data_IF_766979466364
#
_entry.id   IF_766979466364
#
_cell.length_a   1.000
_cell.length_b   1.000
_cell.length_c   1.000
_cell.angle_alpha   90.00
_cell.angle_beta   90.00
_cell.angle_gamma   90.00
#
_symmetry.space_group_name_H-M   'P 1'
#
loop_
_entity.id
_entity.type
_entity.pdbx_description
1 polymer ?
#
# COMPACT_ATOMS: atom_id res chain seq x y z
N UNK A 1 -4.44 16.75 1.54
CA UNK A 1 -3.51 15.91 0.85
C UNK A 1 -3.97 16.18 -0.61
N UNK A 2 -5.22 16.25 -1.43
CA UNK A 2 -5.30 15.96 -2.17
C UNK A 2 -6.32 17.37 -2.54
N UNK A 3 -5.93 18.73 -2.44
CA UNK A 3 -6.98 19.83 -2.72
C UNK A 3 -7.70 20.03 -3.91
N UNK A 4 -8.79 19.18 -4.15
CA UNK A 4 -9.41 19.56 -5.80
C UNK A 4 -9.50 20.80 -6.04
N UNK A 5 -9.48 21.65 -5.59
CA UNK A 5 -10.27 23.23 -5.09
C UNK A 5 -8.98 24.07 -5.92
N UNK A 6 -7.83 23.50 -5.32
CA UNK A 6 -6.66 24.64 -5.46
C UNK A 6 -5.74 23.56 -6.97
N UNK A 7 -6.16 22.54 -7.06
CA UNK A 7 -5.25 21.84 -8.08
C UNK A 7 -4.35 22.83 -9.39
N UNK A 8 -3.50 22.75 -9.96
CA UNK A 8 -3.02 23.20 -11.58
C UNK A 8 -3.51 23.03 -12.44
N UNK A 9 -4.16 21.49 -12.14
CA UNK A 9 -4.88 20.64 -13.73
C UNK A 9 -5.71 19.43 -13.20
N UNK A 10 -5.91 18.74 -14.00
CA UNK A 10 -6.79 17.25 -13.76
C UNK A 10 -5.71 16.12 -13.34
N UNK A 11 -4.02 16.50 -13.72
CA UNK A 11 -3.28 15.63 -13.83
C UNK A 11 -2.08 15.73 -12.87
N UNK A 12 -2.40 17.50 -12.19
CA UNK A 12 -0.82 17.95 -11.24
C UNK A 12 -1.92 18.64 -10.23
N UNK A 13 -1.74 17.52 -8.90
CA UNK A 13 -1.99 18.53 -7.62
C UNK A 13 -1.41 19.97 -7.32
N UNK A 14 -2.14 20.44 -6.82
CA UNK A 14 -1.12 21.59 -5.69
C UNK A 14 -0.24 21.41 -4.57
N UNK A 15 0.93 21.57 -4.54
CA UNK A 15 1.85 21.14 -3.73
C UNK A 15 1.99 22.73 -2.50
N UNK A 16 0.97 22.26 -1.70
CA UNK A 16 1.42 23.29 -0.53
C UNK A 16 2.27 22.67 0.73
N UNK A 17 2.23 23.45 1.69
CA UNK A 17 2.90 23.22 2.83
C UNK A 17 1.53 23.44 4.06
N UNK A 18 0.61 22.96 3.87
CA UNK A 18 -0.14 23.85 4.31
C UNK A 18 -0.45 23.03 6.03
N UNK A 19 -0.60 21.79 5.35
CA UNK A 19 -0.12 20.83 6.14
C UNK A 19 0.92 20.60 7.44
N UNK A 20 2.15 21.42 6.82
CA UNK A 20 3.35 21.48 8.24
C UNK A 20 2.49 22.44 9.23
N UNK A 21 1.79 23.09 9.21
CA UNK A 21 0.95 24.25 10.07
C UNK A 21 0.79 23.27 11.41
N UNK A 22 -0.07 22.29 10.70
CA UNK A 22 -1.02 21.07 11.56
C UNK A 22 0.16 20.87 12.43
N UNK A 23 0.94 20.01 12.52
CA UNK A 23 2.10 20.03 12.51
C UNK A 23 2.99 19.97 13.65
N UNK A 24 2.98 21.51 13.31
CA UNK A 24 3.88 23.06 14.53
C UNK A 24 2.88 23.79 15.36
N UNK A 25 1.68 23.26 15.30
CA UNK A 25 0.39 23.46 16.63
C UNK A 25 -0.52 24.35 15.89
N UNK A 26 -0.74 24.50 14.53
CA UNK A 26 -1.47 25.48 13.82
C UNK A 26 -3.40 24.50 14.62
N UNK A 27 -4.14 25.67 13.67
CA UNK A 27 -5.26 24.73 14.36
C UNK A 27 -6.03 24.30 13.29
N UNK A 28 -6.63 22.78 13.75
CA UNK A 28 -7.52 21.77 12.95
C UNK A 28 -8.62 22.30 12.77
N UNK A 29 -9.16 21.63 11.40
CA UNK A 29 -9.91 21.94 11.29
C UNK A 29 -10.87 20.89 10.80
N UNK A 30 -12.31 20.49 11.39
CA UNK A 30 -13.58 19.61 10.99
C UNK A 30 -13.74 19.22 9.65
N UNK A 31 -13.51 18.17 9.20
CA UNK A 31 -14.78 17.72 7.80
C UNK A 31 -16.32 17.13 8.03
N UNK A 32 -16.66 17.44 9.14
CA UNK A 32 -18.17 17.02 9.50
C UNK A 32 -17.62 15.50 10.42
N UNK A 33 -17.04 14.74 9.97
CA UNK A 33 -17.23 13.54 10.53
C UNK A 33 -15.81 13.34 11.01
N UNK A 34 -14.83 13.48 10.94
CA UNK A 34 -13.33 13.84 11.02
C UNK A 34 -12.68 15.01 10.91
N UNK A 35 -11.29 14.95 11.86
CA UNK A 35 -10.33 16.10 12.63
C UNK A 35 -9.45 16.23 11.14
N UNK A 36 -8.93 17.68 10.40
CA UNK A 36 -7.81 17.53 9.41
C UNK A 36 -6.47 16.78 9.42
N UNK A 37 -6.42 16.73 10.76
CA UNK A 37 -5.13 16.62 11.54
C UNK A 37 -5.02 14.92 11.59
N UNK A 38 -6.20 14.27 11.55
CA UNK A 38 -6.82 12.61 11.70
C UNK A 38 -6.33 12.31 9.88
N UNK A 39 -6.90 12.88 9.18
CA UNK A 39 -7.50 12.31 7.76
C UNK A 39 -5.44 12.72 7.19
N UNK A 40 -4.86 13.49 7.64
CA UNK A 40 -3.57 13.98 7.45
C UNK A 40 -2.73 12.43 7.81
N UNK A 41 -2.88 12.45 9.29
CA UNK A 41 -2.10 11.08 9.55
C UNK A 41 -2.69 9.84 9.02
N UNK A 42 -3.42 9.72 8.22
CA UNK A 42 -4.84 8.52 7.45
C UNK A 42 -3.26 8.24 6.10
N UNK A 43 -3.23 9.27 5.91
CA UNK A 43 -2.74 9.85 4.32
C UNK A 43 -1.39 8.94 4.49
N UNK A 44 -0.54 9.83 5.70
CA UNK A 44 0.67 9.41 5.76
C UNK A 44 1.13 8.36 5.82
N UNK A 45 0.53 7.17 6.58
CA UNK A 45 0.61 6.13 6.49
C UNK A 45 0.14 5.51 5.31
N UNK A 46 -0.54 5.64 4.59
CA UNK A 46 -0.79 5.47 2.98
C UNK A 46 0.28 5.34 2.34
N UNK A 47 0.92 6.73 2.33
CA UNK A 47 2.06 7.17 1.54
C UNK A 47 3.33 5.91 1.82
N UNK A 48 3.41 5.66 3.47
CA UNK A 48 4.36 5.00 4.16
C UNK A 48 4.12 3.43 3.36
N UNK A 49 2.91 2.91 3.20
CA UNK A 49 2.58 1.42 2.79
C UNK A 49 3.13 1.60 1.34
N UNK A 50 2.93 2.24 0.26
CA UNK A 50 3.62 2.11 -0.83
C UNK A 50 4.92 2.28 -1.03
N UNK A 51 5.27 2.49 -0.21
CA UNK A 51 6.75 2.96 -0.11
C UNK A 51 7.45 1.40 0.10
N UNK A 52 6.65 0.69 1.66
CA UNK A 52 7.10 -0.20 2.35
C UNK A 52 7.07 -1.28 0.90
N UNK A 53 5.73 -0.85 0.33
CA UNK A 53 6.02 -2.32 -0.68
C UNK A 53 6.97 -2.74 -1.27
N UNK A 54 8.01 -1.42 -1.75
CA UNK A 54 9.35 -0.98 -2.56
C UNK A 54 10.24 -1.90 -1.86
N UNK A 55 10.38 -1.62 -0.41
CA UNK A 55 10.88 -2.05 0.58
C UNK A 55 11.34 -3.51 0.81
N UNK A 56 10.35 -4.12 0.24
CA UNK A 56 10.72 -5.69 0.21
C UNK A 56 10.31 -6.66 -1.23
N UNK A 57 10.53 -5.91 -2.61
CA UNK A 57 11.30 -5.87 -3.71
C UNK A 57 12.65 -5.59 -3.41
N UNK A 58 13.16 -4.66 -3.19
CA UNK A 58 14.45 -4.14 -3.43
C UNK A 58 15.33 -4.61 -1.76
N UNK A 59 14.88 -5.15 -0.90
CA UNK A 59 15.65 -5.94 0.09
C UNK A 59 17.04 -6.77 -0.61
N UNK A 60 18.36 -6.06 0.15
CA UNK A 60 19.48 -7.62 -0.46
C UNK A 60 19.66 -6.92 -1.60
N UNK A 61 18.95 -5.95 -2.90
CA UNK A 61 19.99 -5.29 -3.85
C UNK A 61 20.20 -3.91 -4.11
N UNK A 62 19.25 -3.10 -2.90
CA UNK A 62 19.40 -1.96 -3.06
C UNK A 62 20.58 -1.32 -1.82
N UNK A 63 21.16 -0.94 -1.78
CA UNK A 63 22.27 0.15 -0.93
C UNK A 63 21.24 0.44 0.16
N UNK A 64 21.38 1.09 0.97
CA UNK A 64 20.42 1.97 2.19
C UNK A 64 19.70 3.57 1.59
N UNK A 65 21.39 4.15 0.97
CA UNK A 65 21.38 5.37 0.94
C UNK A 65 20.67 5.93 -0.71
N UNK A 66 20.53 5.17 -1.38
CA UNK A 66 19.90 5.15 -2.64
C UNK A 66 18.28 4.83 -2.62
N UNK A 67 18.01 4.05 -1.45
CA UNK A 67 16.70 3.94 -0.73
C UNK A 67 16.18 4.50 -0.26
N UNK A 68 16.76 5.44 0.26
CA UNK A 68 16.13 6.75 1.00
C UNK A 68 16.05 8.02 0.05
N UNK A 69 16.90 8.22 -0.76
CA UNK A 69 16.61 8.92 -1.81
C UNK A 69 15.40 8.64 -2.76
N UNK A 70 15.10 7.32 -3.21
CA UNK A 70 14.22 7.22 -3.75
C UNK A 70 12.85 7.36 -2.55
N UNK A 71 13.05 6.79 -1.61
CA UNK A 71 11.65 7.28 -0.73
C UNK A 71 11.39 8.46 -1.18
N UNK A 72 12.43 9.71 -0.39
CA UNK A 72 11.99 10.65 -0.70
C UNK A 72 10.65 11.19 -1.87
N UNK A 73 11.43 10.55 -2.95
CA UNK A 73 11.43 10.80 -4.44
C UNK A 73 9.26 10.02 -4.76
N UNK A 74 9.74 9.01 -4.25
CA UNK A 74 8.22 8.47 -4.41
C UNK A 74 7.22 8.94 -3.65
N UNK A 75 7.64 9.15 -2.41
CA UNK A 75 6.48 9.69 -1.33
C UNK A 75 6.04 11.02 -0.88
N UNK A 76 7.17 12.07 -1.84
CA UNK A 76 7.08 13.12 -1.76
C UNK A 76 6.76 13.89 -3.02
N UNK A 77 6.97 13.04 -4.27
CA UNK A 77 6.34 13.92 -5.40
C UNK A 77 5.21 12.53 -5.92
N UNK A 78 5.71 11.16 -6.49
CA UNK A 78 4.80 10.33 -7.58
C UNK A 78 4.03 10.05 -6.62
N UNK A 79 3.80 9.56 -5.60
CA UNK A 79 2.88 9.29 -4.88
C UNK A 79 1.55 10.19 -4.63
N UNK A 80 1.87 11.70 -4.37
CA UNK A 80 0.89 12.30 -4.37
C UNK A 80 0.19 12.73 -5.70
N UNK A 81 1.03 12.72 -6.52
CA UNK A 81 0.35 13.06 -7.97
C UNK A 81 -0.34 11.92 -8.68
N UNK A 82 -0.12 10.51 -8.05
CA UNK A 82 -0.92 9.91 -8.88
C UNK A 82 -2.30 9.69 -7.93
N UNK A 83 -1.89 10.17 -5.91
CA UNK A 83 -3.13 9.73 -5.39
C UNK A 83 -4.12 11.10 -5.45
N UNK A 84 -3.75 12.10 -6.04
CA UNK A 84 -4.49 13.69 -6.57
C UNK A 84 -5.43 12.94 -7.62
N UNK A 85 -4.74 11.92 -9.02
CA UNK A 85 -5.45 11.70 -9.83
C UNK A 85 -6.77 10.96 -9.56
N UNK A 86 -7.04 10.23 -8.78
CA UNK A 86 -8.21 9.68 -7.80
C UNK A 86 -8.95 10.53 -6.69
N UNK A 87 -8.51 10.58 -5.75
CA UNK A 87 -8.54 10.85 -4.07
C UNK A 87 -8.68 12.33 -4.21
N UNK A 88 -8.14 13.31 -5.12
CA UNK A 88 -7.90 14.48 -4.54
C UNK A 88 -9.20 15.16 -6.39
N UNK A 89 -9.76 14.26 -6.57
CA UNK A 89 -10.83 14.84 -8.28
C UNK A 89 -9.95 15.01 -9.30
N UNK A 90 -9.07 14.18 -9.60
CA UNK A 90 -8.12 14.45 -10.66
C UNK A 90 -9.02 13.34 -11.90
N UNK A 91 -7.95 13.34 -12.93
CA UNK A 91 -8.54 12.63 -14.38
C UNK A 91 -9.40 11.02 -13.97
N UNK A 92 -8.46 10.45 -12.84
CA UNK A 92 -9.27 9.06 -13.00
C UNK A 92 -10.81 9.27 -12.19
N UNK A 93 -10.54 10.46 -11.13
CA UNK A 93 -11.93 10.13 -10.66
C UNK A 93 -12.84 10.88 -11.75
N UNK A 94 -12.54 11.75 -12.89
CA UNK A 94 -13.57 12.44 -13.44
C UNK A 94 -13.85 11.24 -14.59
N UNK A 95 -13.33 9.84 -14.32
CA UNK A 95 -13.54 9.31 -15.28
C UNK A 95 -14.23 8.25 -14.73
N UNK A 96 -14.41 7.98 -13.67
CA UNK A 96 -15.61 7.13 -12.89
C UNK A 96 -14.53 6.41 -11.75
N UNK A 97 -12.94 5.85 -12.32
CA UNK A 97 -12.65 4.56 -11.36
C UNK A 97 -12.77 5.51 -10.27
N UNK A 98 -13.64 3.88 -9.63
CA UNK A 98 -13.52 3.73 -8.07
C UNK A 98 -12.08 2.97 -7.49
N UNK A 99 -11.52 3.64 -6.50
CA UNK A 99 -10.77 2.94 -5.52
C UNK A 99 -11.74 3.34 -4.01
N UNK A 100 -11.55 2.41 -3.48
CA UNK A 100 -12.10 2.86 -2.06
C UNK A 100 -10.86 2.34 -0.66
N UNK A 101 -10.06 1.98 -0.93
CA UNK A 101 -9.09 1.80 -0.12
C UNK A 101 -7.77 1.88 -0.32
N UNK A 102 -7.55 2.22 -1.66
CA UNK A 102 -6.18 2.17 -2.32
C UNK A 102 -5.22 0.59 -3.19
N UNK A 103 -6.35 0.26 -3.43
CA UNK A 103 -5.94 -0.95 -4.35
C UNK A 103 -4.98 -0.57 -5.67
N UNK A 104 -5.78 0.19 -6.19
CA UNK A 104 -4.67 1.28 -7.10
C UNK A 104 -3.83 2.47 -6.79
N UNK A 105 -3.93 3.20 -5.97
CA UNK A 105 -3.62 4.05 -5.74
C UNK A 105 -2.67 3.95 -4.42
N UNK A 106 -2.91 3.06 -3.81
CA UNK A 106 -1.50 2.50 -2.76
C UNK A 106 -0.65 1.07 -3.45
N UNK A 107 -1.62 -0.01 -3.47
CA UNK A 107 -0.87 -1.78 -3.99
C UNK A 107 -0.18 -1.84 -5.18
N UNK A 108 -0.96 -0.64 -6.51
CA UNK A 108 -0.39 -0.56 -7.75
C UNK A 108 0.89 0.08 -7.86
N UNK A 109 0.34 1.34 -7.12
CA UNK A 109 1.82 2.42 -7.16
C UNK A 109 2.79 1.47 -6.93
N UNK A 110 2.79 1.53 -5.63
CA UNK A 110 3.93 0.92 -4.97
C UNK A 110 4.83 -0.41 -5.98
N UNK A 111 3.57 -1.36 -6.44
CA UNK A 111 3.67 -2.50 -6.91
C UNK A 111 4.71 -2.73 -8.20
N UNK A 112 4.38 -1.08 -8.82
CA UNK A 112 4.60 -0.69 -9.95
C UNK A 112 5.91 -0.21 -9.82
N UNK A 113 6.15 0.55 -9.12
CA UNK A 113 7.59 1.34 -8.40
C UNK A 113 8.44 0.11 -8.18
N UNK A 114 8.04 -0.80 -6.95
CA UNK A 114 8.79 -2.02 -6.88
C UNK A 114 9.59 -2.88 -8.73
N UNK A 115 8.65 -2.83 -9.36
CA UNK A 115 8.82 -3.60 -10.47
C UNK A 115 9.59 -2.73 -11.26
N UNK A 116 9.67 -1.63 -11.37
CA UNK A 116 10.52 -0.59 -11.65
C UNK A 116 11.76 -0.66 -11.48
N UNK A 117 12.06 -0.70 -9.83
CA UNK A 117 13.25 -0.93 -9.69
C UNK A 117 13.58 -2.30 -9.57
N UNK A 118 13.15 -3.25 -9.27
CA UNK A 118 13.43 -4.34 -9.91
C UNK A 118 14.21 -4.89 -10.96
N UNK A 119 13.66 -4.15 -12.15
CA UNK A 119 13.87 -4.12 -13.51
C UNK A 119 15.73 -3.92 -13.56
N UNK A 120 15.65 -2.56 -12.98
CA UNK A 120 16.59 -1.70 -13.27
C UNK A 120 17.87 -2.24 -12.41
N UNK A 121 17.75 -2.89 -10.86
CA UNK A 121 18.51 -3.47 -10.29
C UNK A 121 18.72 -4.76 -10.33
N UNK A 122 17.81 -5.49 -11.12
CA UNK A 122 18.63 -6.95 -11.51
C UNK A 122 18.29 -8.02 -10.40
N UNK A 123 18.73 -9.34 -10.65
CA UNK A 123 18.77 -10.69 -9.42
C UNK A 123 19.23 -9.98 -7.95
N UNK A 124 18.88 -10.58 -7.06
CA UNK A 124 20.05 -10.48 -6.15
C UNK A 124 21.40 -11.22 -6.31
N UNK A 125 22.06 -10.88 -5.51
CA UNK A 125 23.30 -11.00 -5.73
C UNK A 125 23.82 -12.73 -5.04
N UNK A 126 24.13 -13.33 -6.31
CA UNK A 126 23.95 -14.87 -6.20
C UNK A 126 22.56 -15.92 -6.08
N UNK A 127 21.68 -15.23 -6.90
CA UNK A 127 20.03 -15.88 -7.15
C UNK A 127 20.72 -16.87 -8.04
N UNK A 128 21.80 -16.58 -9.25
CA UNK A 128 21.65 -17.32 -10.14
C UNK A 128 23.22 -18.10 -9.99
N UNK A 129 23.57 -19.06 -10.74
CA UNK A 129 24.84 -19.69 -10.58
C UNK A 129 25.47 -18.94 -12.13
N UNK A 130 26.84 -19.66 -12.26
CA UNK A 130 27.31 -18.98 -13.49
C UNK A 130 26.95 -19.52 -14.78
N UNK A 131 26.11 -20.98 -14.64
CA UNK A 131 25.46 -21.69 -15.97
C UNK A 131 23.87 -21.31 -15.89
N UNK A 132 23.39 -20.28 -15.06
CA UNK A 132 22.07 -19.59 -15.23
C UNK A 132 21.26 -20.23 -14.24
N UNK A 133 21.42 -21.45 -13.90
CA UNK A 133 20.75 -22.13 -12.98
C UNK A 133 20.10 -21.26 -11.60
N UNK A 134 18.70 -21.10 -11.17
CA UNK A 134 18.25 -20.59 -10.17
C UNK A 134 19.09 -21.27 -8.81
N UNK A 135 19.69 -20.36 -8.28
CA UNK A 135 19.72 -21.12 -6.56
C UNK A 135 19.07 -20.26 -5.58
N UNK A 136 18.25 -21.29 -4.88
CA UNK A 136 17.18 -21.23 -3.48
C UNK A 136 18.19 -20.16 -2.59
N UNK A 137 17.52 -18.78 -2.12
CA UNK A 137 17.68 -17.90 -1.07
C UNK A 137 16.53 -18.33 0.37
N UNK A 138 16.74 -19.52 1.45
CA UNK A 138 16.05 -19.52 1.99
C UNK A 138 15.51 -18.16 3.07
N UNK A 139 14.24 -18.05 3.40
CA UNK A 139 14.46 -16.68 4.79
C UNK A 139 14.93 -16.90 5.65
N UNK A 140 15.47 -15.61 6.51
CA UNK A 140 15.82 -15.77 7.21
C UNK A 140 14.73 -15.84 8.81
N UNK A 141 13.58 -16.22 8.85
CA UNK A 141 12.98 -16.63 9.72
C UNK A 141 11.33 -16.85 9.46
N UNK A 142 10.82 -17.93 9.62
CA UNK A 142 9.73 -18.07 8.81
C UNK A 142 8.83 -17.94 10.14
N UNK A 143 9.28 -18.15 11.34
CA UNK A 143 7.98 -17.86 12.59
C UNK A 143 8.27 -16.10 12.60
N UNK A 144 9.13 -15.87 12.07
CA UNK A 144 8.96 -13.39 11.79
C UNK A 144 8.22 -13.42 10.57
N UNK A 145 7.87 -14.00 9.98
CA UNK A 145 7.72 -13.63 8.53
C UNK A 145 5.95 -13.95 8.35
N UNK A 146 5.88 -15.08 9.66
CA UNK A 146 4.31 -15.56 9.65
C UNK A 146 3.63 -14.34 10.43
N UNK A 147 4.36 -14.31 11.84
CA UNK A 147 4.22 -12.96 12.54
C UNK A 147 3.69 -11.62 12.11
N UNK A 148 4.47 -11.27 11.08
CA UNK A 148 4.23 -10.27 10.45
C UNK A 148 3.27 -10.17 9.38
N UNK A 149 3.09 -11.45 8.55
CA UNK A 149 1.68 -11.63 7.80
C UNK A 149 0.22 -11.22 8.69
N UNK A 150 0.12 -11.32 10.22
CA UNK A 150 -0.80 -11.68 11.14
C UNK A 150 -0.56 -10.80 11.56
N UNK A 151 0.43 -9.91 12.01
CA UNK A 151 -0.14 -8.11 11.53
C UNK A 151 -0.65 -7.29 10.76
N UNK A 152 -0.12 -7.96 9.64
CA UNK A 152 -0.87 -7.27 8.62
C UNK A 152 -2.08 -7.21 8.02
N UNK A 153 -2.34 -8.80 8.61
CA UNK A 153 -3.65 -8.96 8.75
C UNK A 153 -4.77 -8.15 9.73
N UNK A 154 -4.16 -8.32 10.66
CA UNK A 154 -4.68 -7.12 11.90
C UNK A 154 -4.52 -5.88 11.52
N UNK A 155 -3.91 -4.82 10.90
CA UNK A 155 -3.54 -3.72 10.43
C UNK A 155 -5.00 -3.14 9.40
N UNK A 156 -5.40 -4.26 8.45
CA UNK A 156 -6.27 -4.30 7.15
C UNK A 156 -7.52 -4.10 7.87
N UNK A 157 -7.96 -4.23 8.84
CA UNK A 157 -9.53 -3.62 9.04
C UNK A 157 -8.97 -2.77 9.53
N UNK A 158 -8.07 -1.82 10.14
CA UNK A 158 -8.25 -0.20 10.29
C UNK A 158 -7.69 0.28 9.08
N UNK A 159 -6.96 -0.72 7.88
CA UNK A 159 -6.65 0.14 6.65
C UNK A 159 -8.09 -0.08 5.98
N UNK A 160 -9.01 -0.98 5.80
CA UNK A 160 -9.83 -1.06 4.90
C UNK A 160 -10.98 -0.14 5.52
N UNK A 161 -11.47 -0.64 6.89
CA UNK A 161 -12.47 -0.16 7.31
C UNK A 161 -11.98 1.38 7.66
N UNK A 162 -11.14 2.01 7.90
CA UNK A 162 -10.99 3.34 8.12
C UNK A 162 -11.02 3.99 7.02
N UNK A 163 -11.12 3.39 5.75
CA UNK A 163 -11.11 3.96 4.69
C UNK A 163 -12.81 4.12 4.25
N UNK A 164 -13.83 4.03 5.32
CA UNK A 164 -15.24 4.72 5.71
C UNK A 164 -15.05 6.19 5.88
N UNK A 165 -13.88 6.62 6.55
CA UNK A 165 -13.72 7.68 6.75
C UNK A 165 -15.04 8.70 8.03
N UNK A 166 -15.51 7.69 8.35
CA UNK A 166 -17.05 7.86 9.21
C UNK A 166 -17.58 6.32 10.30
N UNK A 167 -17.61 6.97 11.10
CA UNK A 167 -18.59 5.88 12.29
C UNK A 167 -19.33 6.76 13.21
N UNK A 168 -19.75 7.70 12.83
CA UNK A 168 -20.82 8.02 13.89
C UNK A 168 -22.37 7.76 13.75
N UNK A 169 -22.44 7.45 12.35
CA UNK A 169 -23.88 6.89 12.06
C UNK A 169 -23.85 5.55 12.32
N UNK A 170 -25.19 4.55 11.90
CA UNK A 170 -25.84 3.50 12.47
C UNK A 170 -25.16 2.99 10.81
N UNK A 171 -25.82 4.10 9.44
CA UNK A 171 -25.18 3.49 8.19
C UNK A 171 -23.69 3.42 8.41
N UNK A 172 -22.80 4.40 9.00
CA UNK A 172 -21.21 4.00 8.50
C UNK A 172 -20.66 2.73 9.03
N UNK A 173 -21.43 2.38 10.86
CA UNK A 173 -20.97 1.08 11.50
C UNK A 173 -21.46 0.12 10.74
N UNK A 174 -22.29 -0.26 9.66
CA UNK A 174 -22.61 -1.03 8.98
C UNK A 174 -21.88 -1.25 8.00
N UNK A 175 -21.37 0.00 7.21
CA UNK A 175 -20.53 0.13 6.33
C UNK A 175 -19.12 -0.61 6.52
N UNK A 176 -18.88 -0.20 8.25
CA UNK A 176 -17.61 -0.61 8.34
C UNK A 176 -17.79 -2.11 8.55
N UNK A 177 -18.44 -2.51 9.16
CA UNK A 177 -18.91 -3.92 9.59
C UNK A 177 -18.23 -4.49 8.43
N UNK A 178 -19.50 -4.57 6.88
CA UNK A 178 -19.55 -4.75 5.96
C UNK A 178 -18.00 -5.14 5.42
N UNK A 179 -17.52 -4.23 5.53
CA UNK A 179 -15.67 -3.94 4.95
C UNK A 179 -14.77 -5.06 5.82
N UNK A 180 -15.03 -5.03 6.85
CA UNK A 180 -14.54 -6.17 7.99
C UNK A 180 -14.89 -7.47 7.43
N UNK A 181 -16.29 -7.78 6.95
CA UNK A 181 -16.74 -8.96 6.34
C UNK A 181 -15.66 -9.25 5.19
N UNK A 182 -16.08 -8.63 4.55
CA UNK A 182 -15.46 -8.30 2.77
C UNK A 182 -13.66 -8.75 3.14
N UNK A 183 -13.07 -8.14 3.87
CA UNK A 183 -11.33 -8.19 4.19
C UNK A 183 -10.92 -9.37 4.86
N UNK A 184 -11.71 -10.11 5.35
CA UNK A 184 -11.68 -11.61 6.26
C UNK A 184 -11.86 -12.38 5.44
N UNK A 185 -13.11 -12.51 4.52
CA UNK A 185 -13.16 -13.38 3.42
C UNK A 185 -12.23 -13.75 2.45
N UNK A 186 -11.61 -12.09 1.72
CA UNK A 186 -10.95 -11.93 0.80
C UNK A 186 -9.67 -12.61 1.25
N UNK A 187 -8.63 -12.47 2.69
CA UNK A 187 -7.85 -12.79 3.19
C UNK A 187 -7.98 -14.04 2.91
N UNK A 188 -9.30 -15.36 3.43
CA UNK A 188 -9.39 -16.29 3.85
C UNK A 188 -9.32 -16.83 1.61
N UNK A 189 -9.67 -16.30 1.41
CA UNK A 189 -9.78 -16.69 -0.65
C UNK A 189 -8.35 -16.93 -1.50
N UNK A 190 -7.69 -15.58 -0.30
CA UNK A 190 -5.98 -15.26 -0.46
C UNK A 190 -5.59 -16.65 -0.27
N UNK A 191 -5.59 -16.78 0.60
CA UNK A 191 -4.65 -18.15 1.68
C UNK A 191 -5.38 -19.69 0.20
N UNK A 192 -6.81 -19.96 0.19
CA UNK A 192 -7.14 -20.97 -0.44
C UNK A 192 -6.11 -20.66 -2.55
N UNK A 193 -6.59 -19.71 -2.43
CA UNK A 193 -6.00 -19.55 -3.86
C UNK A 193 -4.60 -19.91 -4.35
N UNK A 194 -3.82 -19.19 -3.13
CA UNK A 194 -2.35 -19.45 -2.80
C UNK A 194 -2.00 -21.14 -2.74
N UNK A 195 -2.98 -22.01 -1.70
CA UNK A 195 -2.62 -23.11 -1.34
C UNK A 195 -3.04 -24.11 -3.28
N UNK A 196 -3.66 -23.53 -3.19
CA UNK A 196 -4.82 -24.53 -4.79
C UNK A 196 -3.27 -24.27 -5.89
N UNK A 197 -2.78 -22.36 -6.15
CA UNK A 197 -1.85 -22.65 -7.55
C UNK A 197 -0.13 -22.98 -6.94
N UNK A 198 -0.05 -22.87 -5.53
CA UNK A 198 1.38 -23.54 -5.25
C UNK A 198 1.73 -24.91 -5.36
N UNK A 199 -0.11 -25.49 -5.13
CA UNK A 199 -0.02 -26.99 -5.05
C UNK A 199 0.22 -27.39 -6.64
N UNK A 200 -0.39 -26.89 -7.81
CA UNK A 200 -0.40 -27.40 -8.97
C UNK A 200 0.99 -27.04 -9.62
N UNK A 201 1.30 -26.05 -9.33
CA UNK A 201 2.48 -25.21 -10.31
C UNK A 201 3.58 -25.76 -9.82
N UNK A 202 3.85 -25.82 -8.59
CA UNK A 202 5.22 -26.62 -7.71
C UNK A 202 4.57 -27.64 -6.74
N UNK A 203 3.66 -28.42 -7.27
CA UNK A 203 4.02 -29.89 -6.67
C UNK A 203 3.50 -30.07 -5.13
N UNK A 204 4.18 -28.84 -4.46
CA UNK A 204 3.77 -28.53 -2.84
C UNK A 204 2.78 -27.57 -2.70
N UNK A 205 2.46 -27.91 -1.26
CA UNK A 205 1.80 -26.84 -1.15
C UNK A 205 2.78 -26.00 -0.15
N UNK A 206 3.13 -24.81 -0.72
CA UNK A 206 3.81 -23.56 0.13
C UNK A 206 2.95 -23.16 1.45
N UNK A 207 3.19 -23.51 2.67
CA UNK A 207 1.78 -22.82 3.39
C UNK A 207 2.77 -21.41 4.00
N UNK A 208 4.18 -20.71 3.70
CA UNK A 208 4.78 -19.95 4.66
C UNK A 208 4.61 -18.81 2.90
N UNK A 209 4.21 -19.12 2.07
CA UNK A 209 4.22 -18.19 0.96
C UNK A 209 2.50 -17.09 1.53
N UNK A 210 1.95 -18.22 1.78
CA UNK A 210 0.11 -17.91 1.54
C UNK A 210 -0.30 -17.09 2.53
N UNK A 211 0.61 -16.76 3.65
CA UNK A 211 0.69 -15.56 5.06
C UNK A 211 1.47 -14.44 3.96
N UNK A 212 2.07 -14.07 3.39
CA UNK A 212 2.82 -13.46 2.71
C UNK A 212 2.15 -12.74 1.54
N UNK A 213 1.37 -13.39 0.85
CA UNK A 213 0.96 -12.63 -0.43
C UNK A 213 -0.57 -12.20 -0.26
N UNK A 214 -1.47 -12.65 0.96
CA UNK A 214 -2.83 -12.10 1.16
C UNK A 214 -3.25 -10.55 0.98
N UNK A 215 -2.08 -9.34 1.27
CA UNK A 215 -2.68 -8.33 1.82
C UNK A 215 -2.74 -7.62 0.37
N UNK A 216 -2.10 -8.36 -0.97
CA UNK A 216 -1.46 -7.72 -2.15
C UNK A 216 -2.59 -7.76 -3.06
N UNK A 217 -3.48 -8.49 -2.91
CA UNK A 217 -5.26 -8.95 -3.67
C UNK A 217 -6.07 -8.86 -3.14
N UNK A 218 -6.49 -7.50 -2.30
CA UNK A 218 -7.85 -7.08 -2.66
C UNK A 218 -8.34 -6.23 -3.33
#
# INVERSE_FOLDING_TARGET
MYPGDSAVNAYIPDFSFKYLGLTMGGQDKSYGSYAEASDFFFQVVFVATAMSIVSGAVAERMKLIPFFIFSIFLTGFIYPIQGYWKWGGGFLDKLGYADFAGSGVVHLCGATAALATVIILGPRTGKYTSDGQSKAIPGSSIPLASLGGLILWLGWFGFNGGSQLAINTASDAIAVAQVFLNTNTAAAGGVIGALIVSKLFGGKAAVSYTHLTLPTKA
#
